data_IF_036188615401
#
_entry.id   IF_036188615401
#
_cell.length_a   1.000
_cell.length_b   1.000
_cell.length_c   1.000
_cell.angle_alpha   90.00
_cell.angle_beta   90.00
_cell.angle_gamma   90.00
#
_symmetry.space_group_name_H-M   'P 1'
#
loop_
_entity.id
_entity.type
_entity.pdbx_description
1 polymer ?
#
# COMPACT_ATOMS: atom_id res chain seq x y z
N UNK A 1 -34.93 -52.01 -9.78
CA UNK A 1 -35.12 -51.27 -10.99
C UNK A 1 -34.41 -50.22 -10.56
N UNK A 2 -32.99 -49.79 -10.71
CA UNK A 2 -32.32 -48.48 -10.20
C UNK A 2 -32.86 -47.45 -11.36
N UNK A 3 -33.21 -45.96 -10.49
CA UNK A 3 -33.34 -44.50 -10.60
C UNK A 3 -32.52 -44.04 -9.60
N UNK A 4 -31.10 -43.72 -10.00
CA UNK A 4 -30.34 -42.97 -9.46
C UNK A 4 -30.27 -41.78 -10.25
N UNK A 5 -31.23 -40.38 -9.63
CA UNK A 5 -30.95 -39.51 -10.24
C UNK A 5 -29.48 -38.72 -10.18
N UNK A 6 -28.97 -38.78 -11.01
CA UNK A 6 -27.58 -37.66 -10.73
C UNK A 6 -27.73 -36.14 -11.56
N UNK A 7 -28.10 -35.57 -9.63
CA UNK A 7 -27.60 -34.11 -9.81
C UNK A 7 -26.26 -33.78 -10.21
N UNK A 8 -26.01 -33.21 -11.37
CA UNK A 8 -24.92 -32.63 -11.85
C UNK A 8 -24.81 -30.91 -11.67
N UNK A 9 -24.21 -30.64 -10.74
CA UNK A 9 -24.56 -28.66 -9.79
C UNK A 9 -23.45 -28.54 -11.13
N UNK A 10 -23.54 -27.45 -12.12
CA UNK A 10 -22.48 -26.66 -12.72
C UNK A 10 -22.19 -25.43 -11.69
N UNK A 11 -21.77 -25.60 -11.16
CA UNK A 11 -20.72 -24.03 -10.66
C UNK A 11 -20.38 -23.38 -11.72
N UNK A 12 -21.26 -22.55 -12.53
CA UNK A 12 -20.72 -21.04 -12.75
C UNK A 12 -19.90 -20.41 -12.09
N UNK A 13 -18.85 -21.23 -12.06
CA UNK A 13 -17.81 -19.39 -11.07
C UNK A 13 -18.02 -18.27 -12.36
N UNK A 14 -18.66 -17.26 -11.80
CA UNK A 14 -18.76 -15.78 -12.29
C UNK A 14 -16.97 -15.58 -12.13
N UNK A 15 -16.45 -15.40 -13.44
CA UNK A 15 -15.10 -15.36 -13.13
C UNK A 15 -15.77 -13.58 -13.49
N UNK A 16 -15.51 -12.68 -12.68
CA UNK A 16 -15.72 -11.27 -12.38
C UNK A 16 -14.52 -10.82 -13.35
N UNK A 17 -14.29 -10.70 -14.91
CA UNK A 17 -13.52 -10.76 -15.61
C UNK A 17 -12.84 -9.01 -15.42
N UNK A 18 -11.92 -9.27 -15.13
CA UNK A 18 -10.65 -8.39 -14.99
C UNK A 18 -10.77 -7.55 -15.96
N UNK A 19 -10.57 -5.56 -15.57
CA UNK A 19 -10.50 -5.09 -16.88
C UNK A 19 -9.40 -5.26 -18.24
N UNK A 20 -9.91 -5.32 -19.03
CA UNK A 20 -9.09 -5.67 -20.17
C UNK A 20 -7.40 -4.36 -20.28
N UNK A 21 -6.64 -4.92 -20.44
CA UNK A 21 -5.29 -4.06 -20.97
C UNK A 21 -5.96 -2.29 -21.61
N UNK A 22 -6.20 -2.41 -22.99
CA UNK A 22 -6.91 -1.60 -24.07
C UNK A 22 -8.02 -0.88 -22.83
N UNK A 23 -9.20 -1.56 -22.30
CA UNK A 23 -9.96 -0.93 -21.52
C UNK A 23 -9.16 0.14 -20.64
N UNK A 24 -8.26 -0.37 -20.09
CA UNK A 24 -7.66 0.19 -18.87
C UNK A 24 -7.03 1.76 -19.57
N UNK A 25 -6.27 1.13 -20.92
CA UNK A 25 -5.80 2.19 -21.97
C UNK A 25 -6.84 3.53 -22.14
N UNK A 26 -7.73 2.90 -22.66
CA UNK A 26 -8.63 4.05 -23.25
C UNK A 26 -9.04 4.79 -22.18
N UNK A 27 -9.84 4.25 -20.51
CA UNK A 27 -10.15 5.26 -19.26
C UNK A 27 -9.02 6.16 -18.55
N UNK A 28 -7.45 5.92 -19.01
CA UNK A 28 -5.94 6.60 -18.70
C UNK A 28 -6.31 8.09 -19.71
N UNK A 29 -6.36 7.35 -20.78
CA UNK A 29 -6.49 8.19 -22.26
C UNK A 29 -7.90 9.43 -21.67
N UNK A 30 -9.11 8.62 -22.13
CA UNK A 30 -10.03 9.17 -22.04
C UNK A 30 -10.10 10.45 -23.13
N UNK A 31 -9.85 9.88 -24.07
CA UNK A 31 -9.63 10.75 -25.49
C UNK A 31 -10.23 9.78 -26.60
N UNK A 32 -11.82 9.61 -27.18
CA UNK A 32 -12.25 8.91 -28.30
C UNK A 32 -11.23 9.39 -29.44
N UNK A 33 -10.93 10.07 -29.37
CA UNK A 33 -9.87 10.44 -31.06
C UNK A 33 -8.63 9.65 -31.56
N UNK A 34 -8.38 9.03 -30.22
CA UNK A 34 -7.02 8.02 -30.29
C UNK A 34 -7.65 6.58 -30.12
N UNK A 35 -8.58 6.25 -29.91
CA UNK A 35 -9.35 4.95 -29.94
C UNK A 35 -8.70 3.87 -30.68
N UNK A 36 -8.09 4.13 -32.07
CA UNK A 36 -8.06 3.12 -33.24
C UNK A 36 -6.16 2.93 -32.99
N UNK A 37 -5.85 4.10 -32.88
CA UNK A 37 -3.90 3.64 -31.77
C UNK A 37 -4.15 2.89 -30.41
N UNK A 38 -4.93 3.26 -29.75
CA UNK A 38 -5.25 2.53 -28.56
C UNK A 38 -5.65 0.80 -28.98
N UNK A 39 -6.40 0.89 -29.99
CA UNK A 39 -6.72 -0.65 -30.50
C UNK A 39 -5.30 -1.63 -30.98
N UNK A 40 -4.84 -0.30 -31.86
CA UNK A 40 -3.90 -0.56 -32.54
C UNK A 40 -2.62 -1.53 -31.73
N UNK A 41 -2.18 -0.68 -30.55
CA UNK A 41 -1.56 -1.17 -29.57
C UNK A 41 -1.65 -1.83 -28.40
N UNK A 42 -2.90 -2.22 -27.92
CA UNK A 42 -3.67 -3.40 -27.22
C UNK A 42 -4.23 -4.39 -27.44
N UNK A 43 -5.91 -3.96 -28.47
CA UNK A 43 -6.42 -5.32 -28.59
C UNK A 43 -5.47 -6.56 -29.22
N UNK A 44 -6.14 -7.58 -28.69
CA UNK A 44 -5.66 -9.32 -29.06
C UNK A 44 -4.39 -9.02 -28.07
N UNK A 45 -3.71 -8.47 -27.34
CA UNK A 45 -2.95 -8.41 -26.37
C UNK A 45 -2.90 -8.88 -25.33
N UNK A 46 -2.28 -9.47 -24.37
CA UNK A 46 -2.14 -9.86 -22.66
C UNK A 46 -1.15 -8.83 -22.28
N UNK A 47 -1.65 -7.61 -21.42
CA UNK A 47 -0.82 -7.40 -20.29
C UNK A 47 -1.01 -7.70 -19.25
N UNK A 48 -0.67 -8.45 -19.00
CA UNK A 48 -1.05 -9.73 -16.96
C UNK A 48 0.09 -9.44 -16.79
N UNK A 49 0.27 -9.13 -15.23
CA UNK A 49 1.44 -9.37 -14.58
C UNK A 49 1.47 -10.31 -13.70
N UNK A 50 2.39 -10.83 -13.00
CA UNK A 50 1.85 -12.62 -12.59
C UNK A 50 1.04 -12.59 -11.08
N UNK A 51 0.75 -11.74 -10.95
CA UNK A 51 -0.59 -11.66 -10.08
C UNK A 51 -1.91 -11.42 -10.71
N UNK A 52 -2.50 -11.25 -11.86
CA UNK A 52 -3.72 -11.49 -12.64
C UNK A 52 -4.61 -10.10 -12.56
N UNK A 53 -3.66 -8.63 -12.61
CA UNK A 53 -3.66 -7.53 -13.10
C UNK A 53 -3.45 -7.05 -14.00
N UNK A 54 -3.58 -6.31 -14.65
CA UNK A 54 -3.35 -5.46 -15.80
C UNK A 54 -1.70 -4.94 -15.43
N UNK A 55 -0.58 -5.04 -16.36
CA UNK A 55 0.66 -4.82 -16.19
C UNK A 55 0.72 -2.98 -16.10
N UNK A 56 -0.09 -2.28 -15.41
CA UNK A 56 -0.02 -0.63 -15.89
C UNK A 56 1.28 0.16 -15.57
N UNK A 57 2.32 -0.90 -15.36
CA UNK A 57 3.54 -0.37 -15.47
C UNK A 57 4.21 -0.53 -17.12
N UNK A 58 3.68 -1.37 -17.87
CA UNK A 58 4.10 -1.64 -19.34
C UNK A 58 2.87 -0.67 -19.74
N UNK A 59 1.74 -0.96 -19.45
CA UNK A 59 0.93 0.12 -20.36
C UNK A 59 1.03 1.33 -20.01
N UNK A 60 1.59 1.80 -18.98
CA UNK A 60 2.30 3.27 -18.90
C UNK A 60 3.15 3.93 -19.48
N UNK A 61 3.72 2.90 -19.62
CA UNK A 61 5.34 3.15 -20.48
C UNK A 61 4.74 2.80 -22.07
N UNK A 62 4.26 1.97 -22.75
CA UNK A 62 3.68 1.97 -23.97
C UNK A 62 2.74 3.53 -24.41
N UNK A 63 2.14 3.81 -23.68
CA UNK A 63 1.07 5.46 -24.06
C UNK A 63 2.10 6.05 -23.44
N UNK A 64 3.68 6.52 -22.79
CA UNK A 64 4.16 7.36 -22.90
C UNK A 64 5.29 7.36 -24.15
N UNK A 65 5.72 6.13 -24.43
CA UNK A 65 6.36 5.67 -25.56
C UNK A 65 5.73 6.30 -26.64
N UNK A 66 4.80 5.92 -26.80
CA UNK A 66 3.64 6.51 -28.26
C UNK A 66 3.22 8.04 -28.08
N UNK A 67 3.59 8.80 -27.06
CA UNK A 67 3.18 9.91 -26.90
C UNK A 67 1.61 10.60 -26.67
N UNK A 68 1.09 9.28 -25.97
CA UNK A 68 -0.14 9.19 -25.86
C UNK A 68 -0.12 9.70 -23.81
N UNK A 69 0.54 9.48 -23.66
CA UNK A 69 0.17 9.66 -22.36
C UNK A 69 1.62 11.19 -21.80
N UNK A 70 1.06 12.38 -21.77
CA UNK A 70 1.86 13.42 -21.30
C UNK A 70 1.61 13.35 -19.52
N UNK A 71 2.55 13.96 -19.04
CA UNK A 71 2.60 13.72 -17.39
C UNK A 71 3.09 14.88 -16.92
N UNK A 72 3.33 15.92 -17.83
CA UNK A 72 4.42 17.27 -17.56
C UNK A 72 2.76 18.40 -18.02
N UNK A 73 3.00 19.49 -17.20
CA UNK A 73 1.48 20.45 -17.42
C UNK A 73 2.47 21.64 -17.41
N UNK A 74 1.75 22.52 -18.17
CA UNK A 74 2.47 24.18 -18.59
C UNK A 74 2.50 24.79 -17.58
N UNK A 75 2.18 25.05 -16.33
CA UNK A 75 1.69 25.67 -15.28
C UNK A 75 0.72 24.35 -14.19
N UNK A 76 1.60 25.06 -13.01
CA UNK A 76 0.84 24.61 -11.78
C UNK A 76 -0.21 24.40 -11.99
N UNK A 77 -1.22 22.81 -11.52
CA UNK A 77 -3.02 22.89 -11.60
C UNK A 77 -3.13 22.02 -10.44
N UNK A 78 -4.30 22.40 -10.34
CA UNK A 78 -5.13 21.72 -9.14
C UNK A 78 -5.88 20.17 -9.51
N UNK A 79 -5.14 19.27 -8.85
CA UNK A 79 -5.34 18.02 -8.83
C UNK A 79 -6.72 17.40 -8.39
N UNK A 80 -7.17 16.56 -8.64
CA UNK A 80 -8.05 15.75 -8.11
C UNK A 80 -7.58 14.28 -7.80
N UNK A 81 -7.45 13.55 -7.06
CA UNK A 81 -6.77 12.54 -6.86
C UNK A 81 -8.25 11.76 -6.04
N UNK A 82 -8.81 10.76 -6.29
CA UNK A 82 -9.92 9.84 -5.86
C UNK A 82 -9.29 8.25 -5.63
N UNK A 83 -9.15 7.62 -4.79
CA UNK A 83 -9.34 6.40 -4.20
C UNK A 83 -10.15 5.90 -4.06
N UNK A 84 -10.27 4.42 -4.12
CA UNK A 84 -11.66 3.89 -3.90
C UNK A 84 -11.08 2.16 -3.94
N UNK A 85 -11.52 1.92 -2.49
CA UNK A 85 -11.17 0.73 -2.36
C UNK A 85 -12.20 -0.29 -1.26
N UNK A 86 -12.33 -1.24 -1.11
CA UNK A 86 -12.58 -2.19 -0.04
C UNK A 86 -12.02 -2.53 0.71
N UNK A 87 -11.50 -1.97 1.91
CA UNK A 87 -10.22 -2.31 2.77
C UNK A 87 -10.61 -1.87 4.14
N UNK A 88 -9.39 -1.86 5.32
CA UNK A 88 -9.72 -1.66 6.85
C UNK A 88 -9.31 0.31 6.02
N UNK A 89 -10.08 1.00 7.28
CA UNK A 89 -10.05 2.24 7.04
C UNK A 89 -8.79 2.62 7.47
N UNK A 90 -7.80 2.55 8.20
CA UNK A 90 -6.14 2.76 8.56
C UNK A 90 -5.68 2.23 7.84
N UNK A 91 -5.24 1.14 7.17
CA UNK A 91 -4.15 0.51 6.46
C UNK A 91 -4.80 0.75 4.61
N UNK A 92 -5.64 1.41 4.39
CA UNK A 92 -5.86 2.03 3.23
C UNK A 92 -5.33 3.27 2.99
N UNK A 93 -5.60 4.39 4.44
CA UNK A 93 -5.55 5.50 4.40
C UNK A 93 -3.59 5.85 4.25
N UNK A 94 -3.22 4.38 4.86
CA UNK A 94 -1.93 4.66 5.41
C UNK A 94 -0.89 4.51 4.41
N UNK A 95 -1.24 3.29 3.26
CA UNK A 95 -0.77 2.75 2.15
C UNK A 95 -0.95 3.74 1.12
N UNK A 96 -2.26 4.61 0.36
CA UNK A 96 -2.28 5.42 0.07
C UNK A 96 -1.71 6.54 0.10
N UNK A 97 -1.85 7.58 1.86
CA UNK A 97 -0.68 8.62 1.77
C UNK A 97 0.79 8.04 1.68
N UNK A 98 1.07 6.77 2.08
CA UNK A 98 3.06 6.65 2.03
C UNK A 98 3.31 6.26 0.25
N UNK A 99 2.23 5.73 -0.54
CA UNK A 99 2.40 5.58 -1.66
C UNK A 99 2.25 6.82 -2.31
N UNK A 100 1.32 8.16 -2.10
CA UNK A 100 1.67 9.21 -2.65
C UNK A 100 2.82 10.64 -2.09
N UNK A 101 3.26 10.06 -1.33
CA UNK A 101 4.74 10.74 -0.36
C UNK A 101 5.65 10.38 -1.37
N UNK A 102 5.83 8.45 -1.63
CA UNK A 102 6.60 8.28 -2.50
C UNK A 102 6.63 8.00 -3.69
N UNK A 103 5.63 8.68 -4.19
CA UNK A 103 5.74 9.37 -5.87
C UNK A 103 6.09 10.82 -5.57
N UNK A 104 6.13 11.42 -5.04
CA UNK A 104 6.66 13.18 -4.85
C UNK A 104 5.45 13.91 -4.37
N UNK A 105 4.37 13.68 -4.10
CA UNK A 105 2.85 14.16 -3.63
C UNK A 105 2.57 13.89 -2.12
N UNK A 106 3.96 15.22 -1.45
CA UNK A 106 3.81 15.52 -0.31
C UNK A 106 3.12 16.06 0.27
N UNK A 107 2.83 17.22 -0.37
CA UNK A 107 1.57 18.14 0.17
C UNK A 107 0.34 18.54 -0.69
N UNK A 108 -0.62 17.17 -0.06
CA UNK A 108 -1.72 17.34 -0.39
C UNK A 108 -3.09 17.22 0.94
N UNK A 109 -4.69 17.91 -0.02
CA UNK A 109 -5.79 18.03 1.43
C UNK A 109 -6.86 17.21 1.07
N UNK A 110 -7.30 16.69 1.95
CA UNK A 110 -7.70 15.81 2.01
C UNK A 110 -9.26 16.71 1.81
N UNK A 111 -10.16 16.43 0.61
CA UNK A 111 -11.36 17.36 0.04
C UNK A 111 -12.66 16.39 0.35
N UNK A 112 -12.29 15.03 0.37
CA UNK A 112 -13.80 14.25 0.64
C UNK A 112 -13.39 12.75 1.36
N UNK A 113 -13.64 12.31 2.23
CA UNK A 113 -13.44 10.88 3.57
C UNK A 113 -14.32 10.59 3.65
N UNK A 114 -15.36 9.26 2.77
CA UNK A 114 -16.15 8.44 3.08
C UNK A 114 -15.50 7.11 3.28
N UNK A 115 -15.29 6.68 4.70
CA UNK A 115 -15.06 5.16 5.11
C UNK A 115 -15.98 4.10 5.64
N UNK A 116 -17.31 4.16 4.19
CA UNK A 116 -17.84 2.69 4.57
C UNK A 116 -17.16 1.42 4.59
N UNK A 117 -18.04 0.19 4.68
CA UNK A 117 -18.04 -1.15 5.29
C UNK A 117 -18.04 -1.24 4.04
N UNK A 118 -18.20 -1.00 3.06
CA UNK A 118 -18.03 -1.44 1.16
C UNK A 118 -17.43 -0.99 0.50
N UNK A 119 -17.38 -0.07 -0.03
CA UNK A 119 -16.21 0.98 -0.67
C UNK A 119 -16.31 2.26 0.10
N UNK A 120 -14.46 1.62 0.70
CA UNK A 120 -13.75 3.49 1.35
C UNK A 120 -13.36 4.26 0.10
N UNK A 121 -13.69 5.66 -0.44
CA UNK A 121 -13.75 6.79 -0.86
C UNK A 121 -12.65 7.46 -0.12
N UNK A 122 -11.80 7.93 -0.81
CA UNK A 122 -10.78 8.60 0.00
C UNK A 122 -10.22 9.99 -1.28
N UNK A 123 -10.69 11.08 -1.05
CA UNK A 123 -10.56 12.15 -2.55
C UNK A 123 -9.91 13.04 -1.96
N UNK A 124 -8.31 13.72 -2.79
CA UNK A 124 -7.28 14.93 -2.49
C UNK A 124 -7.40 15.74 -3.35
N UNK A 125 -7.16 17.01 -3.04
CA UNK A 125 -6.34 17.79 -3.85
C UNK A 125 -4.92 18.43 -3.41
N UNK A 126 -4.39 18.21 -5.04
CA UNK A 126 -2.99 18.57 -5.50
C UNK A 126 -2.43 19.56 -5.81
N UNK A 127 -1.92 20.89 -5.52
CA UNK A 127 -1.17 21.37 -6.75
C UNK A 127 0.01 20.57 -7.45
N UNK A 128 0.17 20.53 -8.49
CA UNK A 128 1.42 20.45 -9.69
C UNK A 128 1.69 20.62 -10.39
N UNK A 129 2.62 20.50 -11.21
CA UNK A 129 3.18 20.58 -12.55
C UNK A 129 2.96 18.94 -12.70
N UNK A 130 2.90 17.94 -12.56
CA UNK A 130 3.27 16.80 -12.81
C UNK A 130 1.37 15.93 -12.38
N UNK A 131 1.59 15.73 -13.49
CA UNK A 131 -0.08 13.78 -13.36
C UNK A 131 1.12 12.71 -12.30
N UNK A 132 0.24 12.26 -11.85
CA UNK A 132 0.62 11.23 -11.15
C UNK A 132 0.38 10.20 -12.05
N UNK A 133 1.97 9.56 -12.32
CA UNK A 133 2.34 8.46 -12.95
C UNK A 133 1.60 7.24 -12.88
N UNK A 134 0.65 6.78 -13.22
CA UNK A 134 -0.27 5.24 -13.07
C UNK A 134 0.77 4.53 -12.78
N UNK A 135 1.71 3.97 -13.95
CA UNK A 135 2.54 3.65 -14.16
C UNK A 135 3.12 2.89 -12.89
N UNK A 136 4.28 4.23 -12.68
CA UNK A 136 5.19 4.51 -11.40
C UNK A 136 4.12 4.25 -9.66
N UNK A 137 3.38 4.62 -9.99
CA UNK A 137 2.12 4.57 -8.77
C UNK A 137 2.00 3.29 -8.22
N UNK A 138 1.56 2.41 -9.10
CA UNK A 138 1.26 0.69 -9.36
C UNK A 138 2.33 0.45 -8.66
N UNK A 139 3.72 0.32 -8.60
CA UNK A 139 5.15 -0.39 -8.44
C UNK A 139 5.45 0.34 -7.42
N UNK A 140 5.13 1.11 -6.64
CA UNK A 140 5.20 1.35 -5.44
C UNK A 140 3.78 0.76 -4.43
N UNK A 141 2.37 0.63 -4.77
CA UNK A 141 1.24 0.16 -4.44
C UNK A 141 1.91 -1.05 -4.42
N UNK A 142 2.27 -1.88 -5.23
CA UNK A 142 2.57 -3.17 -5.10
C UNK A 142 3.69 -3.92 -4.05
N UNK A 143 4.52 -3.01 -3.46
CA UNK A 143 5.41 -3.44 -2.41
C UNK A 143 4.64 -3.40 -1.50
N UNK A 144 3.61 -3.24 -1.16
CA UNK A 144 2.62 -3.25 0.07
C UNK A 144 1.37 -4.49 -0.49
N UNK A 145 1.50 -5.20 -1.64
CA UNK A 145 0.39 -5.92 -2.17
C UNK A 145 -0.48 -5.55 -2.30
N UNK A 146 -0.94 -4.10 -2.71
CA UNK A 146 -1.96 -3.47 -3.15
C UNK A 146 -1.64 -3.19 -5.19
N UNK A 147 -2.86 -3.14 -5.81
CA UNK A 147 -3.13 -3.85 -6.96
C UNK A 147 -4.27 -2.64 -7.61
N UNK A 148 -3.66 -1.77 -8.75
CA UNK A 148 -4.62 -1.16 -9.05
C UNK A 148 -5.59 -1.97 -10.60
N UNK A 149 -6.64 -1.87 -9.69
CA UNK A 149 -8.01 -2.45 -11.25
C UNK A 149 -8.28 -1.93 -11.84
N UNK A 150 -7.99 -0.63 -11.62
CA UNK A 150 -8.78 0.70 -12.78
C UNK A 150 -8.54 2.45 -12.30
N UNK A 151 -8.00 2.80 -13.54
CA UNK A 151 -7.26 3.79 -13.38
C UNK A 151 -8.34 5.01 -14.32
N UNK A 152 -9.01 5.78 -13.93
CA UNK A 152 -10.12 6.48 -14.97
C UNK A 152 -9.98 8.07 -15.03
N UNK A 153 -9.64 8.49 -15.89
CA UNK A 153 -9.66 10.25 -16.11
C UNK A 153 -11.05 10.93 -16.45
N UNK A 154 -11.78 11.18 -15.36
CA UNK A 154 -12.73 11.32 -15.44
C UNK A 154 -13.45 12.97 -15.17
N UNK A 155 -12.08 13.93 -15.64
CA UNK A 155 -12.00 15.55 -15.85
C UNK A 155 -10.53 15.77 -16.55
N UNK A 156 -10.47 17.03 -16.93
CA UNK A 156 -8.80 17.30 -17.05
C UNK A 156 -8.00 17.02 -15.62
N UNK A 157 -8.11 17.36 -15.14
CA UNK A 157 -7.15 17.23 -14.16
C UNK A 157 -7.43 16.16 -12.87
N UNK A 158 -8.58 15.54 -12.91
CA UNK A 158 -9.27 14.93 -12.03
C UNK A 158 -9.24 12.85 -13.05
N UNK A 159 -8.80 12.32 -11.74
CA UNK A 159 -8.69 11.11 -11.58
C UNK A 159 -8.92 9.98 -10.62
N UNK A 160 -9.55 8.73 -10.96
CA UNK A 160 -10.49 7.81 -10.10
C UNK A 160 -9.17 6.52 -10.43
N UNK A 161 -8.75 6.01 -9.20
CA UNK A 161 -7.99 5.07 -9.03
C UNK A 161 -9.06 3.89 -8.12
N UNK A 162 -9.12 2.82 -8.64
CA UNK A 162 -10.31 1.78 -7.91
C UNK A 162 -8.70 0.70 -7.79
N UNK A 163 -8.99 0.19 -6.03
CA UNK A 163 -7.57 0.02 -5.75
C UNK A 163 -8.04 -1.58 -5.17
N UNK A 164 -7.38 -2.94 -5.35
CA UNK A 164 -7.50 -3.50 -4.81
C UNK A 164 -6.71 -4.27 -3.37
N UNK A 165 -7.34 -3.96 -2.17
CA UNK A 165 -6.93 -4.34 -1.34
C UNK A 165 -6.66 -5.33 -0.47
N UNK A 166 -7.79 -6.24 -1.16
CA UNK A 166 -7.91 -8.06 -0.80
C UNK A 166 -6.76 -8.90 0.03
N UNK A 167 -5.52 -8.56 -0.73
CA UNK A 167 -4.09 -9.08 -0.42
C UNK A 167 -3.23 -7.69 0.49
N UNK A 168 -3.78 -6.57 0.46
CA UNK A 168 -2.58 -5.84 1.53
C UNK A 168 -1.99 -6.13 2.79
N UNK A 169 -0.62 -5.90 2.63
CA UNK A 169 0.40 -6.07 3.59
C UNK A 169 0.58 -4.86 3.87
N UNK A 170 1.07 -4.01 4.88
CA UNK A 170 2.40 -2.83 5.33
C UNK A 170 3.85 -3.36 4.69
N UNK A 171 4.40 -2.95 4.25
CA UNK A 171 5.75 -2.87 4.24
C UNK A 171 6.26 -2.35 4.89
N UNK A 172 7.18 -3.25 5.54
CA UNK A 172 8.14 -2.72 6.69
C UNK A 172 9.34 -2.35 6.95
N UNK A 173 9.73 -0.90 7.01
CA UNK A 173 11.06 -0.77 7.02
C UNK A 173 11.99 -1.37 7.77
N UNK A 174 12.24 -2.74 8.64
CA UNK A 174 12.80 -3.12 9.07
C UNK A 174 12.42 -4.90 9.35
N UNK A 175 13.11 -5.63 8.68
CA UNK A 175 13.88 -6.96 8.91
C UNK A 175 14.15 -7.49 9.49
N UNK A 176 13.31 -8.16 10.45
CA UNK A 176 13.79 -9.50 11.53
C UNK A 176 13.58 -10.61 11.19
N UNK A 177 14.74 -11.57 11.56
CA UNK A 177 14.75 -12.69 11.75
C UNK A 177 14.11 -13.62 12.43
N UNK A 178 13.34 -14.29 12.73
CA UNK A 178 12.69 -15.27 13.87
C UNK A 178 13.73 -16.32 14.60
N UNK A 179 14.04 -16.08 15.89
CA UNK A 179 14.88 -16.47 16.48
C UNK A 179 16.78 -16.32 16.97
N UNK A 180 16.33 -15.34 15.65
CA UNK A 180 17.85 -14.62 15.06
C UNK A 180 17.85 -13.26 16.13
N UNK A 181 19.16 -12.77 16.74
CA UNK A 181 19.33 -11.11 16.98
C UNK A 181 19.73 -10.39 16.08
N UNK A 182 18.94 -9.20 15.50
CA UNK A 182 19.12 -8.76 14.75
C UNK A 182 19.54 -6.94 15.47
N UNK A 183 20.64 -6.87 14.68
CA UNK A 183 21.11 -4.90 14.95
C UNK A 183 20.13 -4.51 13.87
N UNK A 184 19.48 -3.12 14.23
CA UNK A 184 18.99 -2.07 14.11
C UNK A 184 19.83 -0.57 13.65
N UNK A 185 20.03 -0.15 12.58
CA UNK A 185 20.54 1.27 12.81
C UNK A 185 19.77 2.56 13.12
N UNK A 186 20.34 3.11 13.39
CA UNK A 186 19.76 4.88 13.72
C UNK A 186 18.52 4.68 12.86
N UNK A 187 17.45 5.11 14.02
CA UNK A 187 16.23 5.40 13.25
C UNK A 187 16.16 6.47 12.74
N UNK A 188 15.61 7.09 11.45
CA UNK A 188 14.94 7.96 11.59
C UNK A 188 13.09 8.44 11.10
N UNK A 189 12.90 7.44 11.30
CA UNK A 189 11.49 7.03 11.45
C UNK A 189 11.33 5.46 12.70
N UNK A 190 10.31 5.60 13.56
CA UNK A 190 9.76 4.09 14.29
C UNK A 190 10.18 3.22 13.52
N UNK A 191 11.09 1.97 13.70
CA UNK A 191 11.15 0.63 13.45
C UNK A 191 9.73 0.28 13.45
N UNK A 192 9.08 -0.16 12.15
CA UNK A 192 7.92 -1.19 11.62
C UNK A 192 8.43 -2.50 11.47
N UNK A 193 8.07 -3.72 11.92
CA UNK A 193 8.37 -4.53 11.71
C UNK A 193 7.37 -6.02 12.08
N UNK A 194 7.20 -6.79 11.27
CA UNK A 194 6.36 -7.99 10.75
C UNK A 194 6.92 -8.76 12.21
N UNK A 195 5.72 -9.48 13.17
CA UNK A 195 6.11 -10.26 14.05
C UNK A 195 6.46 -11.67 13.54
N UNK A 196 6.02 -12.11 12.08
CA UNK A 196 6.37 -13.24 11.39
C UNK A 196 5.85 -14.65 12.70
N UNK A 197 4.48 -14.34 13.39
CA UNK A 197 3.81 -14.88 14.33
C UNK A 197 5.00 -15.72 15.41
N UNK A 198 5.93 -14.44 15.69
CA UNK A 198 6.75 -14.73 17.47
C UNK A 198 5.67 -14.18 18.39
N UNK A 199 5.92 -14.89 19.87
CA UNK A 199 5.28 -14.81 20.86
C UNK A 199 5.64 -14.05 21.50
N UNK A 200 7.42 -13.67 21.77
CA UNK A 200 7.75 -12.65 21.91
C UNK A 200 8.38 -11.90 21.52
N UNK A 201 9.08 -10.64 21.88
CA UNK A 201 10.26 -9.63 21.58
C UNK A 201 10.69 -9.11 22.74
N UNK A 202 12.24 -9.29 22.74
CA UNK A 202 13.07 -8.67 23.09
C UNK A 202 14.10 -7.82 22.27
N UNK A 203 14.04 -6.64 23.15
CA UNK A 203 15.18 -5.22 22.55
C UNK A 203 15.81 -4.74 23.60
N UNK A 204 17.10 -4.66 23.04
CA UNK A 204 18.27 -4.16 23.51
C UNK A 204 18.60 -2.44 23.18
N UNK A 205 18.51 -1.67 23.58
CA UNK A 205 19.63 -0.25 23.84
C UNK A 205 20.82 -0.46 23.79
N UNK A 206 21.90 0.72 23.19
CA UNK A 206 22.98 0.54 23.36
C UNK A 206 23.39 1.31 24.47
N UNK A 207 24.05 0.75 25.70
CA UNK A 207 24.58 1.23 26.67
C UNK A 207 24.71 2.69 27.39
N UNK A 208 25.04 3.57 26.04
CA UNK A 208 25.64 4.96 25.74
C UNK A 208 24.15 6.06 25.53
N UNK A 209 23.23 4.97 25.09
CA UNK A 209 21.65 5.59 24.83
C UNK A 209 20.63 5.80 25.73
N UNK A 210 19.83 6.42 25.88
CA UNK A 210 18.45 6.97 26.73
C UNK A 210 17.37 6.55 26.56
N UNK A 211 17.08 5.24 26.15
CA UNK A 211 15.71 4.68 25.73
C UNK A 211 14.84 4.38 26.42
N UNK A 212 14.11 5.62 26.56
CA UNK A 212 12.17 5.09 26.97
C UNK A 212 11.82 4.40 25.81
N UNK A 213 11.46 3.18 26.28
CA UNK A 213 10.78 1.76 25.58
C UNK A 213 9.28 2.29 24.91
N UNK A 214 8.97 2.85 23.64
CA UNK A 214 7.72 2.55 22.64
C UNK A 214 7.69 1.72 22.33
N UNK A 215 6.57 0.56 22.39
CA UNK A 215 6.14 -0.58 21.63
C UNK A 215 4.94 -0.25 21.42
N UNK A 216 3.72 -0.15 20.00
CA UNK A 216 2.60 -0.23 19.91
C UNK A 216 2.47 -1.47 18.57
N UNK A 217 1.93 -2.54 19.71
CA UNK A 217 1.54 -3.62 19.18
C UNK A 217 0.27 -3.34 17.63
N UNK A 218 -0.02 -3.27 16.68
CA UNK A 218 -1.39 -3.54 15.74
C UNK A 218 -1.26 -4.73 15.07
N UNK A 219 -2.35 -4.95 14.54
CA UNK A 219 -3.24 -6.46 14.01
C UNK A 219 -2.81 -6.16 12.64
N UNK A 220 -3.33 -7.28 11.59
CA UNK A 220 -3.16 -6.97 9.91
C UNK A 220 -3.81 -5.49 9.40
N UNK A 221 -4.58 -5.10 9.87
CA UNK A 221 -5.29 -3.87 9.73
C UNK A 221 -4.72 -2.56 10.12
N UNK A 222 -3.62 -2.57 11.07
CA UNK A 222 -3.29 -1.47 11.47
C UNK A 222 -4.02 -1.17 12.98
N UNK A 223 -4.85 -1.59 13.32
CA UNK A 223 -5.70 -1.61 14.56
C UNK A 223 -4.98 -1.83 15.62
N UNK A 224 -4.58 -0.82 16.63
CA UNK A 224 -4.28 -0.83 17.61
C UNK A 224 -4.55 -2.39 18.88
N UNK A 225 -3.64 -3.16 19.04
CA UNK A 225 -4.20 -4.17 19.83
C UNK A 225 -3.46 -3.57 21.09
N UNK A 226 -2.45 -3.32 21.34
CA UNK A 226 -1.50 -2.88 23.01
C UNK A 226 -0.84 -1.61 22.70
N UNK A 227 -0.10 -0.85 23.54
CA UNK A 227 0.69 0.25 23.42
C UNK A 227 1.72 0.45 24.70
N UNK A 228 2.61 0.32 24.81
CA UNK A 228 3.42 -0.14 26.00
C UNK A 228 4.47 1.12 26.10
N UNK A 229 4.15 1.59 26.98
CA UNK A 229 5.26 3.32 26.49
C UNK A 229 5.72 3.14 28.37
N UNK A 230 7.27 3.03 28.50
CA UNK A 230 7.88 3.92 29.65
C UNK A 230 7.96 4.70 29.70
N UNK A 231 8.03 5.58 30.79
CA UNK A 231 8.45 7.17 31.16
C UNK A 231 9.72 7.02 32.18
N UNK A 232 10.45 5.53 32.06
CA UNK A 232 12.08 5.74 32.97
C UNK A 232 12.86 5.27 31.76
N UNK A 233 13.78 5.09 31.54
CA UNK A 233 15.09 4.90 30.92
C UNK A 233 15.29 3.07 31.32
N UNK A 234 15.21 2.43 30.40
CA UNK A 234 15.20 1.16 30.49
C UNK A 234 15.65 0.63 29.25
N UNK A 235 16.95 0.14 28.83
CA UNK A 235 17.78 0.03 27.71
C UNK A 235 17.69 -1.83 27.61
N UNK A 236 16.89 -2.40 28.31
CA UNK A 236 16.32 -3.73 28.08
C UNK A 236 15.03 -4.12 28.33
N UNK A 237 14.11 -4.20 26.89
CA UNK A 237 12.85 -4.16 27.30
C UNK A 237 12.49 -5.83 26.83
N UNK A 238 11.67 -6.54 27.33
CA UNK A 238 11.06 -7.62 26.63
C UNK A 238 9.51 -7.85 27.21
N UNK A 239 8.54 -8.21 26.28
CA UNK A 239 7.41 -8.69 26.37
C UNK A 239 6.78 -9.77 25.83
N UNK A 240 5.70 -10.28 26.49
CA UNK A 240 4.76 -11.14 25.47
C UNK A 240 4.36 -10.43 24.26
N UNK A 241 4.07 -11.36 22.81
CA UNK A 241 3.23 -10.54 21.85
C UNK A 241 1.91 -10.48 21.61
N UNK A 242 0.84 -9.69 21.97
CA UNK A 242 -0.38 -9.67 21.86
C UNK A 242 -0.85 -11.11 21.08
N UNK A 243 -1.79 -11.66 21.49
CA UNK A 243 -2.58 -12.16 20.36
C UNK A 243 -3.23 -11.83 19.45
N UNK A 244 -2.66 -11.90 18.04
CA UNK A 244 -3.35 -11.43 16.62
C UNK A 244 -2.36 -10.02 16.25
N UNK A 245 -1.54 -9.71 16.94
CA UNK A 245 -0.42 -8.97 16.05
C UNK A 245 0.33 -9.13 15.31
N UNK A 246 -0.10 -8.51 14.08
CA UNK A 246 1.13 -8.92 12.89
C UNK A 246 1.97 -7.71 12.61
N UNK A 247 1.89 -6.57 13.08
CA UNK A 247 3.31 -5.58 13.32
C UNK A 247 3.59 -5.60 14.77
N UNK A 248 4.57 -4.65 15.24
CA UNK A 248 5.18 -3.87 16.12
C UNK A 248 5.65 -2.81 15.44
N UNK A 249 5.52 -1.59 16.03
CA UNK A 249 5.88 -0.18 15.73
C UNK A 249 7.30 0.29 17.23
N UNK A 250 8.17 0.16 17.21
CA UNK A 250 9.30 0.30 18.05
C UNK A 250 9.92 1.76 17.66
N UNK A 251 9.83 2.68 19.05
CA UNK A 251 10.46 3.83 18.86
C UNK A 251 11.11 4.31 20.58
N UNK A 252 10.75 5.49 20.51
CA UNK A 252 10.93 6.31 21.50
C UNK A 252 9.69 6.87 22.35
N UNK A 253 9.55 6.87 23.46
CA UNK A 253 8.84 7.55 24.08
C UNK A 253 8.63 9.15 23.82
N UNK A 254 9.88 9.95 24.25
CA UNK A 254 9.94 11.65 23.45
C UNK A 254 10.47 11.89 22.25
N UNK A 255 12.16 10.93 22.06
CA UNK A 255 12.70 11.51 20.46
C UNK A 255 13.48 10.32 20.24
N UNK A 256 13.55 9.68 19.08
CA UNK A 256 14.43 9.08 18.25
C UNK A 256 15.80 9.53 18.58
N UNK A 257 16.56 10.64 18.81
CA UNK A 257 17.69 10.74 18.76
C UNK A 257 18.33 9.49 20.36
N UNK A 258 17.39 9.83 21.43
CA UNK A 258 17.56 8.79 22.37
C UNK A 258 18.16 7.53 21.91
N UNK A 259 18.19 6.84 21.09
CA UNK A 259 18.11 5.85 20.47
C UNK A 259 19.20 6.07 19.00
N UNK A 260 19.93 7.01 19.01
CA UNK A 260 20.65 7.32 17.91
C UNK A 260 21.64 5.91 17.54
N UNK A 261 21.81 5.41 18.08
CA UNK A 261 23.20 3.89 17.88
C UNK A 261 22.27 3.15 17.70
N UNK A 262 20.92 2.81 17.39
CA UNK A 262 19.78 1.68 16.91
C UNK A 262 19.45 0.96 17.88
N UNK A 263 18.81 -0.30 17.98
CA UNK A 263 18.36 -1.53 18.72
C UNK A 263 18.54 -2.37 18.07
N UNK A 264 19.14 -3.43 19.06
CA UNK A 264 19.02 -5.08 19.20
C UNK A 264 18.10 -5.68 19.24
N UNK A 265 17.13 -6.29 18.17
CA UNK A 265 15.95 -6.85 18.48
C UNK A 265 15.87 -8.54 18.49
N UNK A 266 15.28 -8.95 18.95
CA UNK A 266 15.29 -10.82 19.00
C UNK A 266 13.58 -11.53 19.07
N UNK A 267 13.28 -11.65 18.10
CA UNK A 267 11.89 -12.25 17.93
C UNK A 267 11.96 -13.49 18.39
N UNK A 268 11.17 -14.38 19.37
CA UNK A 268 10.72 -15.74 19.52
C UNK A 268 9.48 -16.68 19.74
N UNK A 269 9.26 -17.88 19.03
CA UNK A 269 7.75 -18.48 19.22
C UNK A 269 7.44 -19.27 20.52
#
# INVERSE_FOLDING_TARGET
MFAKVLILGMLLSTKVFAISSLELAQNIIANPNLEAKLKLLFEGRDYTDENGYANLSEISRILKTNSLLSLTLASSQSLELSFKSKASNILFLKIVNDALNQAGFVYFTPIQLDLSTDISTYKLRVESRYILDPGSFYMILKQNFVFIENVRKTGAYSYEYSLDFSRAKLSTNTNVMLNQSTKLGRPLKDYIIDLKGANTISLKASPADTWFPKIIFVDKDLKLIENLESQEKNNNFSSSIPSNAVYAIVGDSYNLDNIRRGLEIYLSK
#
